data_IF_379320394875
#
_entry.id   IF_379320394875
#
_cell.length_a   1.000
_cell.length_b   1.000
_cell.length_c   1.000
_cell.angle_alpha   90.00
_cell.angle_beta   90.00
_cell.angle_gamma   90.00
#
_symmetry.space_group_name_H-M   'P 1'
#
loop_
_entity.id
_entity.type
_entity.pdbx_description
1 polymer ?
#
# COMPACT_ATOMS: atom_id res chain seq x y z
N UNK A 1 -1.25 -24.96 31.32
CA UNK A 1 -1.49 -24.34 30.01
C UNK A 1 -0.74 -23.48 29.88
N UNK A 2 0.15 -23.49 28.91
CA UNK A 2 0.95 -21.76 29.07
C UNK A 2 0.15 -20.84 28.14
N UNK A 3 0.38 -19.58 28.43
CA UNK A 3 -0.10 -18.31 28.51
C UNK A 3 -0.41 -18.27 26.68
N UNK A 4 -1.07 -17.72 25.76
CA UNK A 4 -0.79 -17.76 24.53
C UNK A 4 -0.45 -16.29 24.33
N UNK A 5 0.26 -15.19 24.88
CA UNK A 5 0.97 -14.56 25.00
C UNK A 5 2.17 -14.37 24.95
N UNK A 6 3.01 -13.61 24.13
CA UNK A 6 4.51 -13.86 23.77
C UNK A 6 5.32 -13.45 24.88
N UNK A 7 6.68 -14.26 25.40
CA UNK A 7 6.92 -13.86 26.67
C UNK A 7 7.15 -12.13 26.54
N UNK A 8 7.11 -11.80 27.34
CA UNK A 8 7.14 -10.31 27.65
C UNK A 8 9.32 -10.21 27.96
N UNK A 9 9.94 -10.96 27.05
CA UNK A 9 10.90 -10.92 27.83
C UNK A 9 11.98 -9.03 28.74
N UNK A 10 12.13 -9.30 29.70
CA UNK A 10 12.45 -8.08 30.54
C UNK A 10 13.77 -7.42 29.94
N UNK A 11 12.82 -5.95 30.09
CA UNK A 11 14.30 -5.27 29.74
C UNK A 11 15.14 -4.34 30.63
N UNK A 12 16.05 -4.82 30.91
CA UNK A 12 17.13 -4.16 32.25
C UNK A 12 18.01 -2.91 31.06
N UNK A 13 17.65 -2.18 32.20
CA UNK A 13 18.53 -0.80 32.09
C UNK A 13 19.59 -0.71 33.16
N UNK A 14 21.07 -0.69 33.04
CA UNK A 14 21.86 -0.04 34.25
C UNK A 14 21.56 1.04 34.89
N UNK A 15 21.30 1.30 36.02
CA UNK A 15 21.29 3.12 36.44
C UNK A 15 22.85 3.09 37.12
N UNK A 16 24.05 3.81 37.22
CA UNK A 16 24.83 4.63 38.08
C UNK A 16 24.36 5.61 39.08
N UNK A 17 23.93 5.18 39.89
CA UNK A 17 22.63 6.44 40.73
C UNK A 17 23.81 7.29 41.52
N UNK A 18 25.65 7.05 41.60
CA UNK A 18 26.34 8.10 41.23
C UNK A 18 26.01 9.59 40.44
N UNK A 19 25.78 9.08 39.29
CA UNK A 19 25.54 10.10 38.20
C UNK A 19 24.60 10.47 37.69
N UNK A 20 23.52 9.46 37.90
CA UNK A 20 21.90 9.51 37.72
C UNK A 20 21.13 9.10 38.48
N UNK A 21 20.08 9.88 38.67
CA UNK A 21 18.74 8.61 39.03
C UNK A 21 17.38 8.46 38.24
N UNK A 22 18.08 8.82 37.33
CA UNK A 22 16.81 8.57 36.14
C UNK A 22 17.70 7.73 34.98
N UNK A 23 16.35 6.97 34.13
CA UNK A 23 16.72 6.34 33.18
C UNK A 23 16.08 6.43 31.43
N UNK A 24 16.83 6.50 30.58
CA UNK A 24 16.26 6.32 29.43
C UNK A 24 15.72 5.07 28.81
N UNK A 25 14.71 4.64 28.54
CA UNK A 25 14.27 3.57 28.29
C UNK A 25 14.29 3.40 26.26
N UNK A 26 14.69 2.88 25.58
CA UNK A 26 14.21 2.57 24.38
C UNK A 26 13.27 1.04 24.41
N UNK A 27 12.15 1.26 24.52
CA UNK A 27 11.45 -0.06 24.32
C UNK A 27 12.16 -0.64 22.78
N UNK A 28 11.68 -1.63 22.90
CA UNK A 28 11.78 -2.50 21.42
C UNK A 28 10.69 -2.45 20.48
N UNK A 29 11.22 -1.72 19.26
CA UNK A 29 10.35 -1.36 18.35
C UNK A 29 10.33 -2.33 17.05
N UNK A 30 11.10 -3.61 17.17
CA UNK A 30 11.31 -4.24 16.25
C UNK A 30 10.76 -5.49 17.05
N UNK A 31 10.04 -6.29 16.40
CA UNK A 31 9.11 -7.26 15.95
C UNK A 31 10.02 -8.52 16.65
N UNK A 32 10.03 -9.05 17.97
CA UNK A 32 10.73 -10.53 18.25
C UNK A 32 10.24 -11.59 17.57
N UNK A 33 11.37 -12.69 17.23
CA UNK A 33 10.99 -14.13 16.58
C UNK A 33 10.73 -13.47 15.40
N UNK A 34 10.90 -12.87 14.59
CA UNK A 34 10.21 -12.68 13.26
C UNK A 34 10.89 -13.63 12.49
N UNK A 35 9.85 -14.22 11.32
CA UNK A 35 10.37 -14.73 10.33
C UNK A 35 11.79 -14.43 9.49
N UNK A 36 11.86 -13.49 9.73
CA UNK A 36 13.28 -12.53 8.67
C UNK A 36 14.04 -12.14 9.43
N UNK A 37 15.33 -12.09 9.71
CA UNK A 37 16.22 -11.39 10.08
C UNK A 37 16.39 -9.57 10.01
N UNK A 38 16.14 -9.07 11.12
CA UNK A 38 16.04 -7.10 10.81
C UNK A 38 17.30 -6.92 9.60
N UNK A 39 17.24 -5.64 8.81
CA UNK A 39 18.14 -5.20 8.10
C UNK A 39 18.36 -3.90 8.06
N UNK A 40 19.80 -3.75 8.36
CA UNK A 40 19.74 -2.12 8.08
C UNK A 40 19.12 -0.87 7.08
N UNK A 41 18.08 -0.20 7.64
CA UNK A 41 17.46 0.84 7.38
C UNK A 41 17.51 2.09 7.53
N UNK A 42 17.38 3.08 6.61
CA UNK A 42 16.66 4.20 6.94
C UNK A 42 15.54 4.34 7.19
N UNK A 43 14.88 5.18 8.62
CA UNK A 43 13.50 5.48 8.54
C UNK A 43 13.07 6.63 8.40
N UNK A 44 11.89 7.09 7.82
CA UNK A 44 11.14 8.27 7.51
C UNK A 44 9.99 8.35 7.80
N UNK A 45 9.78 9.17 9.17
CA UNK A 45 8.48 8.62 9.25
C UNK A 45 7.37 10.54 8.14
N UNK A 46 6.30 9.99 7.72
CA UNK A 46 5.36 10.62 6.77
C UNK A 46 3.93 11.23 7.66
N UNK A 47 3.74 12.23 7.80
CA UNK A 47 2.27 12.56 8.61
C UNK A 47 1.11 12.57 7.62
N UNK A 48 0.05 12.49 7.73
CA UNK A 48 -1.22 12.74 6.79
C UNK A 48 -0.92 12.26 5.43
N UNK A 49 -1.72 12.18 4.58
CA UNK A 49 -1.67 11.85 2.77
C UNK A 49 -1.03 13.01 2.38
N UNK A 50 -0.84 13.78 2.78
CA UNK A 50 -0.13 14.86 1.36
C UNK A 50 1.08 14.74 1.19
N UNK A 51 2.02 14.63 2.39
CA UNK A 51 3.60 14.37 2.27
C UNK A 51 3.83 12.66 1.89
N UNK A 52 2.94 11.55 2.50
CA UNK A 52 3.21 10.58 1.80
C UNK A 52 2.59 10.34 0.61
N UNK A 53 1.67 10.86 -0.03
CA UNK A 53 1.60 10.58 -1.28
C UNK A 53 2.36 10.75 -2.69
N UNK A 54 2.67 12.14 -2.07
CA UNK A 54 3.76 12.91 -2.87
C UNK A 54 5.12 11.88 -2.84
N UNK A 55 5.56 11.48 -1.50
CA UNK A 55 6.96 10.85 -1.36
C UNK A 55 6.82 9.13 -2.21
N UNK A 56 5.51 8.74 -2.45
CA UNK A 56 4.94 7.49 -2.96
C UNK A 56 5.52 7.89 -4.63
N UNK A 57 4.67 9.12 -4.73
CA UNK A 57 4.46 9.38 -6.21
C UNK A 57 5.77 9.19 -6.77
N UNK A 58 6.84 10.24 -6.02
CA UNK A 58 8.17 10.75 -6.43
C UNK A 58 9.20 8.90 -6.59
N UNK A 59 8.84 8.41 -5.52
CA UNK A 59 9.67 6.98 -5.84
C UNK A 59 8.99 6.04 -7.37
N UNK A 60 7.80 6.02 -7.16
CA UNK A 60 7.61 5.43 -8.49
C UNK A 60 7.48 6.15 -9.90
N UNK A 61 8.09 7.64 -10.00
CA UNK A 61 8.97 8.42 -10.99
C UNK A 61 9.39 8.12 -11.40
N UNK A 62 10.52 7.66 -10.44
CA UNK A 62 12.36 7.64 -10.37
C UNK A 62 12.46 6.27 -10.20
N UNK A 63 11.16 4.89 -10.42
CA UNK A 63 11.67 3.68 -10.40
C UNK A 63 12.06 2.94 -11.74
N UNK A 64 13.05 2.57 -11.79
CA UNK A 64 13.64 1.72 -13.22
C UNK A 64 13.88 0.55 -13.27
N UNK A 65 13.32 -0.01 -12.50
CA UNK A 65 13.39 -1.62 -12.29
C UNK A 65 11.78 -2.28 -11.78
N UNK A 66 11.36 -1.93 -11.23
CA UNK A 66 10.13 -2.60 -10.64
C UNK A 66 9.10 -1.56 -9.73
N UNK A 67 8.10 -1.90 -9.30
CA UNK A 67 7.24 -1.39 -8.49
C UNK A 67 5.97 -2.30 -8.10
N UNK A 68 6.35 -2.17 -6.89
CA UNK A 68 5.11 -3.41 -5.83
C UNK A 68 4.31 -2.57 -5.22
N UNK A 69 2.89 -2.85 -5.69
CA UNK A 69 2.13 -2.39 -4.51
C UNK A 69 1.53 -3.60 -3.78
N UNK A 70 0.97 -3.52 -2.48
CA UNK A 70 0.43 -4.02 -1.84
C UNK A 70 -0.74 -3.34 -0.95
N UNK A 71 -1.73 -3.02 -1.48
CA UNK A 71 -2.79 -2.75 -0.78
C UNK A 71 -4.67 -3.14 -0.27
N UNK A 72 -4.91 -2.67 0.47
CA UNK A 72 -6.91 -3.28 1.00
C UNK A 72 -7.37 -2.22 -0.40
N UNK A 73 -7.41 -1.20 -0.31
CA UNK A 73 -7.86 -0.44 -1.29
C UNK A 73 -6.95 0.28 -2.72
N UNK A 74 -7.55 0.57 -3.96
CA UNK A 74 -6.58 0.86 -5.09
C UNK A 74 -8.00 1.99 -6.11
N UNK A 75 -7.42 3.10 -6.09
CA UNK A 75 -8.24 3.94 -6.78
C UNK A 75 -7.68 4.38 -8.09
N UNK A 76 -7.50 4.05 -9.01
CA UNK A 76 -6.89 4.24 -10.17
C UNK A 76 -6.41 5.91 -10.50
N UNK A 77 -7.51 6.48 -10.93
CA UNK A 77 -7.88 7.29 -11.10
C UNK A 77 -7.32 9.11 -9.62
N UNK A 78 -6.84 7.60 -8.33
CA UNK A 78 -6.26 8.88 -7.50
C UNK A 78 -5.37 9.90 -7.89
N UNK A 79 -5.53 11.21 -7.40
CA UNK A 79 -3.81 12.02 -7.59
C UNK A 79 -3.61 11.48 -6.51
N UNK A 80 -2.04 11.27 -6.38
CA UNK A 80 -1.37 11.42 -5.01
C UNK A 80 -0.36 12.84 -5.08
N UNK A 81 -0.39 13.58 -6.03
CA UNK A 81 0.06 15.19 -5.99
C UNK A 81 -1.39 15.95 -6.96
N UNK A 82 -1.65 16.74 -5.92
CA UNK A 82 -3.46 17.77 -6.06
C UNK A 82 -2.90 18.98 -6.83
N UNK A 83 -2.08 18.91 -7.53
CA UNK A 83 -1.34 20.31 -8.68
C UNK A 83 -2.47 20.81 -9.79
N UNK A 84 -2.92 19.56 -10.34
CA UNK A 84 -3.36 19.82 -11.57
C UNK A 84 -2.62 19.74 -12.85
N UNK A 85 -1.51 19.32 -12.62
CA UNK A 85 -0.35 18.60 -13.85
C UNK A 85 0.16 17.31 -13.59
N UNK A 86 0.34 16.95 -12.52
CA UNK A 86 0.69 15.25 -12.60
C UNK A 86 -0.25 14.72 -13.01
N UNK A 87 -0.15 13.54 -13.57
CA UNK A 87 -1.22 12.20 -13.85
C UNK A 87 -1.43 11.44 -12.53
N UNK A 88 -2.87 11.30 -12.42
CA UNK A 88 -3.12 9.72 -11.83
C UNK A 88 -2.52 8.85 -11.47
N UNK A 89 -2.59 8.29 -10.51
CA UNK A 89 -1.84 7.36 -10.27
C UNK A 89 -1.81 6.03 -11.33
N UNK A 90 -2.63 5.47 -11.49
CA UNK A 90 -3.09 4.61 -12.47
C UNK A 90 -2.38 4.98 -14.24
N UNK A 91 -2.38 6.22 -14.34
CA UNK A 91 -1.74 6.69 -15.58
C UNK A 91 -0.05 6.67 -15.43
N UNK A 92 0.16 7.64 -14.15
CA UNK A 92 1.89 6.92 -13.85
C UNK A 92 2.75 5.69 -14.46
N UNK A 93 1.67 5.11 -13.49
CA UNK A 93 1.91 2.73 -13.46
C UNK A 93 2.05 2.67 -15.04
N UNK A 94 1.09 3.29 -15.95
CA UNK A 94 0.97 2.48 -16.89
C UNK A 94 2.24 3.42 -18.17
N UNK A 95 2.53 4.89 -17.57
CA UNK A 95 3.93 4.94 -18.10
C UNK A 95 5.17 4.36 -17.81
N UNK A 96 5.11 4.42 -16.51
CA UNK A 96 6.45 3.27 -15.88
C UNK A 96 6.31 1.88 -16.48
N UNK A 97 5.58 1.49 -16.88
CA UNK A 97 5.01 -0.03 -17.49
C UNK A 97 5.72 -0.18 -19.01
N UNK A 98 5.10 1.04 -19.45
CA UNK A 98 5.16 1.17 -21.11
C UNK A 98 6.65 1.73 -21.01
N UNK A 99 7.56 2.14 -19.92
CA UNK A 99 8.80 2.50 -20.09
C UNK A 99 9.86 1.25 -19.58
N UNK A 100 8.97 0.03 -19.60
CA UNK A 100 9.76 -1.06 -19.43
C UNK A 100 10.04 -1.41 -17.86
N UNK A 101 9.17 -0.74 -17.05
CA UNK A 101 9.88 -0.76 -15.37
C UNK A 101 8.14 -2.34 -14.99
N UNK A 102 8.93 -3.18 -14.33
CA UNK A 102 7.57 -4.18 -14.10
C UNK A 102 6.53 -3.61 -12.67
N UNK A 103 5.73 -3.20 -13.53
CA UNK A 103 4.69 -2.68 -12.46
C UNK A 103 3.80 -4.17 -11.74
N UNK A 104 3.70 -4.14 -10.32
CA UNK A 104 2.97 -5.61 -9.85
C UNK A 104 1.91 -4.73 -8.91
N UNK A 105 0.88 -4.82 -8.95
CA UNK A 105 -0.29 -4.37 -7.83
C UNK A 105 -1.27 -6.19 -7.10
N UNK A 106 -0.70 -6.10 -6.02
CA UNK A 106 -1.78 -6.95 -5.12
C UNK A 106 -2.80 -6.37 -4.76
N UNK A 107 -4.16 -6.21 -4.92
CA UNK A 107 -5.02 -5.64 -4.48
C UNK A 107 -6.08 -6.65 -3.38
N UNK A 108 -6.53 -6.49 -2.65
CA UNK A 108 -7.07 -7.42 -1.84
C UNK A 108 -8.44 -7.14 -2.24
N UNK A 109 -9.52 -8.26 -2.28
CA UNK A 109 -10.85 -8.22 -3.18
C UNK A 109 -12.30 -9.15 -2.22
N UNK A 110 -12.95 -8.63 -1.58
CA UNK A 110 -14.06 -10.02 -1.22
C UNK A 110 -14.77 -10.64 -2.56
N UNK A 111 -15.07 -11.91 -2.87
CA UNK A 111 -15.95 -12.18 -3.81
C UNK A 111 -17.15 -11.01 -4.51
N UNK A 112 -17.01 -10.62 -5.71
CA UNK A 112 -17.55 -9.63 -6.25
C UNK A 112 -17.26 -8.22 -6.29
N UNK A 113 -16.46 -8.24 -5.43
CA UNK A 113 -15.80 -6.65 -5.05
C UNK A 113 -17.19 -6.02 -3.81
N UNK A 114 -17.54 -6.89 -3.41
CA UNK A 114 -18.64 -6.61 -2.07
C UNK A 114 -18.53 -5.95 -1.07
N UNK A 115 -17.06 -5.57 -0.93
CA UNK A 115 -16.90 -4.76 0.57
C UNK A 115 -17.75 -3.15 0.10
N UNK A 116 -18.01 -2.77 -0.62
CA UNK A 116 -19.08 -1.80 -0.96
C UNK A 116 -20.09 -1.44 -0.05
N UNK A 117 -20.75 -2.95 -0.02
CA UNK A 117 -22.11 -3.22 0.79
C UNK A 117 -21.66 -2.99 2.39
N UNK A 118 -20.74 -3.12 3.06
CA UNK A 118 -20.28 -3.11 4.21
C UNK A 118 -19.28 -1.26 4.47
N UNK A 119 -20.01 -0.71 3.42
CA UNK A 119 -19.72 0.62 3.07
C UNK A 119 -17.99 0.99 3.45
N UNK A 120 -17.34 -0.16 2.78
CA UNK A 120 -15.98 -0.22 2.70
C UNK A 120 -15.28 -0.21 0.82
N UNK A 121 -16.06 0.21 0.17
CA UNK A 121 -15.17 0.27 -1.20
C UNK A 121 -13.93 0.31 -1.35
N UNK A 122 -13.56 -0.60 -1.85
CA UNK A 122 -11.92 -0.56 -1.80
C UNK A 122 -11.67 -0.75 -3.28
N UNK A 123 -12.42 -0.79 -4.32
CA UNK A 123 -11.50 -1.04 -5.65
C UNK A 123 -12.47 -0.67 -6.36
N UNK A 124 -12.59 0.64 -6.28
CA UNK A 124 -13.96 0.94 -7.46
C UNK A 124 -13.97 0.72 -8.89
N UNK A 125 -14.94 0.53 -9.32
CA UNK A 125 -15.11 0.64 -10.69
C UNK A 125 -14.45 -1.29 -11.15
N UNK A 126 -13.67 -1.65 -10.76
CA UNK A 126 -13.21 -3.31 -10.43
C UNK A 126 -14.60 -4.17 -10.92
N UNK A 127 -14.64 -5.22 -11.58
CA UNK A 127 -15.66 -6.42 -11.50
C UNK A 127 -16.30 -5.89 -12.36
N UNK A 128 -17.56 -6.90 -12.64
CA UNK A 128 -18.80 -6.95 -13.74
C UNK A 128 -20.03 -6.79 -12.81
N UNK A 129 -19.93 -7.33 -11.56
CA UNK A 129 -21.06 -6.57 -10.33
C UNK A 129 -20.60 -5.63 -9.81
N UNK A 130 -20.94 -4.40 -9.75
CA UNK A 130 -20.70 -3.56 -9.02
C UNK A 130 -21.81 -2.84 -7.98
N UNK A 131 -22.08 -3.75 -7.00
CA UNK A 131 -23.12 -3.14 -5.90
C UNK A 131 -22.24 -2.20 -5.80
N UNK A 132 -22.79 -1.27 -4.90
CA UNK A 132 -22.29 -0.12 -3.99
C UNK A 132 -21.08 0.62 -3.85
N UNK A 133 -20.18 0.03 -5.10
CA UNK A 133 -18.92 0.22 -5.20
C UNK A 133 -18.12 1.58 -5.59
N UNK A 134 -19.16 2.60 -5.52
CA UNK A 134 -18.89 4.17 -5.19
C UNK A 134 -19.43 4.45 -3.73
N UNK A 135 -19.73 3.67 -3.21
CA UNK A 135 -20.32 4.37 -1.55
C UNK A 135 -19.26 4.90 -1.21
N UNK A 136 -19.07 5.98 -0.45
CA UNK A 136 -18.31 7.06 0.16
C UNK A 136 -17.26 7.56 -0.45
N UNK A 137 -17.34 7.43 -1.96
CA UNK A 137 -15.96 8.09 -3.04
C UNK A 137 -16.86 9.61 -2.76
N UNK A 138 -15.86 10.07 -3.34
CA UNK A 138 -15.78 11.31 -4.03
C UNK A 138 -15.36 11.66 -4.98
N UNK A 139 -15.46 10.89 -6.25
CA UNK A 139 -14.74 10.55 -7.74
C UNK A 139 -15.52 11.13 -8.09
N UNK A 140 -15.33 12.01 -9.32
CA UNK A 140 -16.51 12.14 -10.74
C UNK A 140 -16.54 11.11 -11.29
N UNK A 141 -17.49 11.27 -12.24
CA UNK A 141 -18.29 10.25 -13.09
C UNK A 141 -16.82 9.77 -13.71
N UNK A 142 -16.24 10.82 -14.84
CA UNK A 142 -15.57 10.71 -15.29
C UNK A 142 -13.80 9.84 -14.55
N UNK A 143 -13.68 10.20 -13.84
CA UNK A 143 -13.07 9.33 -12.82
C UNK A 143 -12.95 7.84 -12.25
N UNK A 144 -14.50 7.44 -12.23
CA UNK A 144 -14.91 6.29 -12.00
C UNK A 144 -14.69 4.97 -13.24
N UNK A 145 -15.34 6.20 -14.44
CA UNK A 145 -15.15 5.21 -15.91
C UNK A 145 -13.63 5.01 -15.71
N UNK A 146 -12.97 5.95 -15.66
CA UNK A 146 -11.23 5.59 -15.84
C UNK A 146 -11.37 4.35 -15.08
N UNK A 147 -11.85 4.89 -14.14
CA UNK A 147 -11.18 3.51 -13.06
C UNK A 147 -11.57 2.32 -13.74
N UNK A 148 -12.72 2.33 -13.98
CA UNK A 148 -13.41 0.94 -14.69
C UNK A 148 -12.44 0.44 -15.29
N UNK A 149 -12.34 1.48 -16.72
CA UNK A 149 -11.63 0.60 -17.95
C UNK A 149 -9.80 0.74 -17.31
N UNK A 150 -9.84 1.04 -16.35
CA UNK A 150 -8.08 0.67 -15.59
C UNK A 150 -8.17 -0.62 -15.07
N UNK A 151 -9.27 -0.86 -14.73
CA UNK A 151 -9.66 -2.51 -14.38
C UNK A 151 -9.66 -3.34 -15.22
N UNK A 152 -10.02 -3.00 -16.24
CA UNK A 152 -10.99 -3.98 -17.25
C UNK A 152 -9.72 -4.41 -17.92
N UNK A 153 -8.63 -3.74 -18.14
CA UNK A 153 -7.43 -3.69 -18.77
C UNK A 153 -6.38 -4.36 -18.38
N UNK A 154 -5.89 -3.78 -17.04
CA UNK A 154 -4.90 -4.34 -16.30
C UNK A 154 -5.27 -5.55 -15.21
N UNK A 155 -6.40 -5.75 -14.26
CA UNK A 155 -6.88 -6.31 -13.51
C UNK A 155 -6.80 -8.08 -13.88
N UNK A 156 -6.14 -8.94 -13.02
CA UNK A 156 -6.92 -10.21 -13.77
C UNK A 156 -6.37 -11.00 -12.17
N UNK A 157 -6.80 -12.21 -12.85
CA UNK A 157 -7.36 -13.69 -11.04
C UNK A 157 -5.84 -13.79 -10.70
N UNK A 158 -5.63 -13.65 -9.55
CA UNK A 158 -4.35 -14.50 -8.95
C UNK A 158 -3.61 -15.11 -9.77
N UNK A 159 -4.45 -16.38 -9.88
CA UNK A 159 -3.90 -17.65 -11.16
C UNK A 159 -3.16 -17.03 -12.07
N UNK A 160 -3.69 -16.18 -12.61
CA UNK A 160 -3.58 -15.77 -14.15
C UNK A 160 -2.62 -14.72 -14.26
N UNK A 161 -2.41 -14.25 -12.90
CA UNK A 161 -1.27 -12.51 -12.83
C UNK A 161 0.47 -13.51 -13.32
N UNK A 162 0.82 -14.23 -12.86
CA UNK A 162 2.06 -14.71 -13.14
C UNK A 162 2.41 -14.85 -14.77
N UNK A 163 1.14 -15.74 -15.24
CA UNK A 163 1.36 -15.92 -16.87
C UNK A 163 1.19 -14.60 -17.80
N UNK A 164 1.39 -13.11 -17.18
CA UNK A 164 1.12 -11.95 -17.44
C UNK A 164 2.54 -11.18 -17.87
N UNK A 165 3.19 -11.76 -16.74
CA UNK A 165 4.75 -11.41 -16.83
C UNK A 165 5.65 -12.07 -17.68
N UNK A 166 5.18 -13.36 -17.46
CA UNK A 166 6.20 -14.02 -18.73
C UNK A 166 5.80 -14.22 -20.17
N UNK A 167 4.83 -13.65 -20.25
CA UNK A 167 3.99 -13.05 -21.70
C UNK A 167 4.88 -11.72 -22.56
N UNK A 168 6.05 -12.11 -22.95
CA UNK A 168 6.83 -11.37 -23.86
C UNK A 168 7.77 -12.33 -24.73
#
# INVERSE_FOLDING_TARGET
MESPLPRLNNITVPIALSHTNSARIVPRWFVEESEFSPIPATYRPLVNGEEAFRAVYEAIAKAEKSVEIICWGFQPSMYFIRDGCHPCIGELLRLKAAGGVKVRILGWEMPFNSAGVAGEGNLPGKGVIRIKSRAMQSSTPDQYDYDRDWFSECAVSDGKAAERVNGK
#
